data_IF_917206505119
#
_entry.id   IF_917206505119
#
_cell.length_a   1.000
_cell.length_b   1.000
_cell.length_c   1.000
_cell.angle_alpha   90.00
_cell.angle_beta   90.00
_cell.angle_gamma   90.00
#
_symmetry.space_group_name_H-M   'P 1'
#
loop_
_entity.id
_entity.type
_entity.pdbx_description
1 polymer ?
#
# COMPACT_ATOMS: atom_id res chain seq x y z
N UNK A 1 18.41 17.66 -7.27
CA UNK A 1 18.23 16.88 -8.61
C UNK A 1 17.36 16.08 -6.93
N UNK A 2 15.82 16.12 -7.50
CA UNK A 2 15.07 14.91 -6.84
C UNK A 2 15.16 14.04 -7.42
N UNK A 3 15.70 12.81 -6.87
CA UNK A 3 15.70 11.37 -7.58
C UNK A 3 14.22 11.17 -7.92
N UNK A 4 13.20 11.11 -9.26
CA UNK A 4 12.31 10.97 -9.30
C UNK A 4 12.40 9.13 -8.78
N UNK A 5 12.02 9.35 -7.65
CA UNK A 5 11.70 7.58 -7.01
C UNK A 5 10.09 6.97 -7.97
N UNK A 6 10.47 5.72 -8.68
CA UNK A 6 9.40 5.16 -9.46
C UNK A 6 9.33 4.12 -8.64
N UNK A 7 7.98 4.41 -8.00
CA UNK A 7 7.35 3.21 -7.06
C UNK A 7 6.34 2.53 -7.13
N UNK A 8 6.83 1.33 -7.43
CA UNK A 8 5.88 0.35 -7.91
C UNK A 8 4.53 0.16 -6.70
N UNK A 9 4.15 0.15 -5.65
CA UNK A 9 3.89 0.01 -4.16
C UNK A 9 4.03 1.22 -3.76
N UNK A 10 2.82 1.90 -2.74
CA UNK A 10 2.87 2.81 -2.00
C UNK A 10 4.44 2.26 -0.77
N UNK A 11 5.10 2.91 0.12
CA UNK A 11 5.62 2.19 1.12
C UNK A 11 5.01 2.46 2.57
N UNK A 12 5.21 1.50 3.25
CA UNK A 12 4.63 1.36 4.73
C UNK A 12 4.54 2.59 5.26
N UNK A 13 3.39 2.71 6.14
CA UNK A 13 2.99 4.30 6.45
C UNK A 13 2.63 5.15 5.54
N UNK A 14 2.50 5.10 4.03
CA UNK A 14 1.84 6.16 3.59
C UNK A 14 0.25 5.78 3.81
N UNK A 15 -0.08 7.08 4.07
CA UNK A 15 -1.32 7.57 4.75
C UNK A 15 -2.49 7.71 3.14
N UNK A 16 -3.58 7.48 3.13
CA UNK A 16 -4.11 7.21 1.70
C UNK A 16 -5.75 7.30 2.04
N UNK A 17 -6.17 8.51 0.76
CA UNK A 17 -7.95 8.41 0.84
C UNK A 17 -8.22 7.53 -0.39
N UNK A 18 -9.40 6.72 -0.09
CA UNK A 18 -9.88 5.72 -1.18
C UNK A 18 -11.37 6.07 -1.40
N UNK A 19 -11.77 6.28 -2.91
CA UNK A 19 -12.72 6.97 -3.30
C UNK A 19 -13.55 8.20 -2.43
N UNK A 20 -15.01 7.62 -2.56
CA UNK A 20 -15.57 8.50 -1.50
C UNK A 20 -15.67 8.61 -0.08
N UNK A 21 -14.45 7.85 0.40
CA UNK A 21 -14.68 7.30 1.87
C UNK A 21 -14.03 8.55 2.92
N UNK A 22 -14.54 8.50 4.21
CA UNK A 22 -14.28 9.80 4.63
C UNK A 22 -13.21 10.02 5.41
N UNK A 23 -12.68 8.49 5.85
CA UNK A 23 -11.34 8.08 6.68
C UNK A 23 -10.29 8.15 6.16
N UNK A 24 -9.09 8.65 6.15
CA UNK A 24 -7.86 8.36 5.98
C UNK A 24 -7.39 6.87 6.13
N UNK A 25 -6.85 5.69 5.71
CA UNK A 25 -6.64 4.74 5.63
C UNK A 25 -4.84 4.90 5.59
N UNK A 26 -3.84 4.34 6.46
CA UNK A 26 -2.48 4.01 6.28
C UNK A 26 -2.11 2.12 6.00
N UNK A 27 -1.56 2.45 5.01
CA UNK A 27 -0.68 1.10 4.43
C UNK A 27 0.09 0.65 5.49
N UNK A 28 -0.50 -0.53 5.73
CA UNK A 28 0.41 -1.73 6.62
C UNK A 28 1.13 -2.90 6.18
N UNK A 29 0.32 -3.37 4.89
CA UNK A 29 1.10 -4.38 3.91
C UNK A 29 0.76 -4.28 2.53
N UNK A 30 1.68 -4.96 1.84
CA UNK A 30 1.80 -4.98 0.48
C UNK A 30 1.27 -6.07 -0.01
N UNK A 31 1.12 -6.68 -1.05
CA UNK A 31 0.57 -7.79 -1.92
C UNK A 31 -0.03 -9.02 -1.29
N UNK A 32 -0.88 -8.27 -0.25
CA UNK A 32 -1.66 -8.76 0.97
C UNK A 32 -2.82 -10.04 0.29
N UNK A 33 -2.58 -10.90 0.93
CA UNK A 33 -3.48 -12.54 0.62
C UNK A 33 -4.71 -12.16 1.27
N UNK A 34 -5.42 -11.92 0.92
CA UNK A 34 -6.93 -12.25 2.00
C UNK A 34 -6.58 -13.63 2.45
N UNK A 35 -6.94 -13.98 3.62
CA UNK A 35 -7.02 -15.85 4.03
C UNK A 35 -8.24 -16.23 3.57
N UNK A 36 -9.17 -15.54 3.39
CA UNK A 36 -10.68 -16.15 3.25
C UNK A 36 -11.43 -15.95 1.52
N UNK A 37 -10.96 -15.17 0.63
CA UNK A 37 -10.99 -14.82 -0.27
C UNK A 37 -10.03 -15.63 -1.16
N UNK A 38 -9.06 -15.82 -0.58
CA UNK A 38 -7.39 -16.24 -1.70
C UNK A 38 -7.27 -15.16 -2.67
N UNK A 39 -7.82 -13.91 -2.63
CA UNK A 39 -7.06 -12.89 -3.45
C UNK A 39 -5.86 -12.48 -3.00
N UNK A 40 -5.42 -11.71 -3.76
CA UNK A 40 -3.78 -10.88 -3.47
C UNK A 40 -4.67 -9.77 -3.77
N UNK A 41 -4.75 -8.69 -3.09
CA UNK A 41 -4.54 -6.89 -3.18
C UNK A 41 -3.18 -5.97 -3.30
N UNK A 42 -3.18 -5.28 -3.57
CA UNK A 42 -2.09 -4.21 -3.64
C UNK A 42 -1.80 -4.09 -2.37
N UNK A 43 -2.33 -3.85 -1.74
CA UNK A 43 -2.52 -3.03 -0.10
C UNK A 43 -3.22 -3.97 0.83
N UNK A 44 -2.69 -3.86 2.12
CA UNK A 44 -3.73 -3.84 3.39
C UNK A 44 -3.95 -2.53 4.00
N UNK A 45 -4.44 -1.98 4.91
CA UNK A 45 -4.95 -0.92 5.67
C UNK A 45 -5.40 -0.70 6.68
N UNK A 46 -5.22 0.40 7.40
CA UNK A 46 -5.93 0.05 8.78
C UNK A 46 -6.16 1.57 9.13
N UNK A 47 -7.00 2.10 9.58
CA UNK A 47 -7.90 3.52 9.96
C UNK A 47 -6.21 4.24 10.23
N UNK A 48 -6.20 5.41 10.03
CA UNK A 48 -5.49 6.54 10.38
C UNK A 48 -6.23 7.37 11.59
N UNK A 49 -6.02 7.72 12.51
CA UNK A 49 -4.28 7.62 13.26
C UNK A 49 -4.46 6.41 14.21
N UNK A 50 -5.51 5.56 14.48
CA UNK A 50 -6.21 4.41 15.14
C UNK A 50 -5.26 3.03 15.46
N UNK A 51 -4.86 2.98 13.53
CA UNK A 51 -3.92 1.74 14.04
C UNK A 51 -4.92 0.26 13.39
N UNK A 52 -3.75 -0.45 13.63
CA UNK A 52 -4.59 -2.23 13.51
C UNK A 52 -5.68 -2.45 14.94
N UNK A 53 -6.42 -2.35 14.78
CA UNK A 53 -7.45 -2.84 15.94
C UNK A 53 -7.83 -4.24 15.80
N UNK A 54 -8.42 -4.74 14.58
CA UNK A 54 -8.74 -6.10 14.82
C UNK A 54 -8.43 -6.89 13.05
N UNK A 55 -8.13 -7.77 12.60
CA UNK A 55 -8.58 -8.21 11.17
C UNK A 55 -9.83 -7.59 10.64
N UNK A 56 -11.01 -7.65 11.34
CA UNK A 56 -12.30 -7.35 10.76
C UNK A 56 -12.41 -5.89 10.05
N UNK A 57 -11.19 -4.84 10.72
CA UNK A 57 -11.44 -3.29 10.32
C UNK A 57 -10.12 -3.30 9.75
N UNK A 58 -9.71 -4.78 8.55
CA UNK A 58 -8.89 -4.25 7.55
C UNK A 58 -9.43 -3.61 6.51
N UNK A 59 -8.69 -3.02 5.43
CA UNK A 59 -9.15 -3.07 4.33
C UNK A 59 -8.05 -3.18 3.28
N UNK A 60 -8.77 -4.08 2.43
CA UNK A 60 -8.10 -4.22 0.87
C UNK A 60 -8.07 -3.60 -0.19
N UNK A 61 -7.20 -3.32 -0.42
CA UNK A 61 -7.74 -2.35 -1.85
C UNK A 61 -6.63 -2.53 -2.78
N UNK A 62 -6.80 -2.21 -4.08
CA UNK A 62 -5.74 -2.12 -5.09
C UNK A 62 -5.17 -0.34 -5.52
N UNK A 63 -4.25 -0.65 -5.92
CA UNK A 63 -3.48 1.18 -6.38
C UNK A 63 -4.55 1.82 -6.77
N UNK A 64 -5.12 1.13 -7.93
CA UNK A 64 -6.01 1.92 -8.87
C UNK A 64 -7.36 2.58 -7.79
N UNK A 65 -7.61 1.88 -7.13
CA UNK A 65 -8.90 2.34 -5.87
C UNK A 65 -8.49 3.31 -4.69
N UNK A 66 -7.29 3.92 -4.76
CA UNK A 66 -6.48 5.36 -4.29
C UNK A 66 -7.09 6.59 -5.04
N UNK A 67 -7.72 7.27 -4.20
CA UNK A 67 -7.96 8.89 -5.00
C UNK A 67 -7.02 9.77 -4.51
N UNK A 68 -6.43 9.57 -3.78
CA UNK A 68 -5.28 10.40 -3.03
C UNK A 68 -4.11 9.87 -2.07
N UNK A 69 -3.00 10.21 -1.71
CA UNK A 69 -1.58 10.06 -0.75
C UNK A 69 -1.91 11.46 -0.16
N UNK A 70 -2.32 11.40 0.99
CA UNK A 70 -2.00 12.40 1.90
C UNK A 70 -0.50 12.04 2.57
N UNK A 71 0.10 11.22 2.76
CA UNK A 71 1.07 11.03 3.21
C UNK A 71 1.94 9.79 2.64
N UNK A 72 2.83 10.51 2.23
CA UNK A 72 4.25 8.68 1.37
C UNK A 72 4.93 8.47 3.04
N UNK A 73 4.96 7.15 2.51
CA UNK A 73 5.33 7.10 4.08
C UNK A 73 6.81 6.58 4.32
N UNK A 74 7.30 5.82 5.21
CA UNK A 74 8.75 5.82 5.41
C UNK A 74 9.56 5.54 3.99
N UNK A 75 10.73 6.37 3.49
CA UNK A 75 11.38 5.51 2.35
C UNK A 75 12.80 5.27 3.08
N UNK A 76 13.71 4.71 3.02
CA UNK A 76 15.09 4.21 3.08
C UNK A 76 15.59 3.80 1.95
N UNK A 77 17.09 2.90 2.48
CA UNK A 77 17.24 1.78 1.50
C UNK A 77 16.98 0.25 1.43
N UNK A 78 16.30 0.16 2.38
CA UNK A 78 15.53 -1.25 2.39
C UNK A 78 14.08 -0.90 1.60
N UNK A 79 13.44 0.16 2.21
CA UNK A 79 12.41 0.17 0.96
C UNK A 79 12.48 0.48 -0.24
N UNK A 80 13.89 1.19 -0.96
CA UNK A 80 14.26 1.60 -2.79
C UNK A 80 14.63 -0.05 -2.69
N UNK A 81 15.39 -1.13 -2.36
CA UNK A 81 15.43 -2.54 -2.52
C UNK A 81 14.22 -3.01 -2.88
N UNK A 82 13.27 -3.12 -2.08
CA UNK A 82 11.76 -3.42 -2.32
C UNK A 82 11.21 -3.33 -3.07
N UNK A 83 10.83 -2.02 -4.17
CA UNK A 83 10.21 -1.63 -4.97
C UNK A 83 11.08 -1.91 -6.14
N UNK A 84 12.48 -2.83 -5.89
CA UNK A 84 13.19 -2.98 -7.53
C UNK A 84 12.37 -4.62 -7.17
N UNK A 85 12.17 -5.20 -6.25
CA UNK A 85 11.68 -6.91 -6.27
C UNK A 85 10.16 -6.45 -6.98
N UNK A 86 9.26 -5.79 -6.58
CA UNK A 86 8.39 -5.45 -7.32
C UNK A 86 8.23 -5.48 -8.53
N UNK A 87 9.14 -4.79 -9.34
CA UNK A 87 9.57 -4.02 -10.50
C UNK A 87 9.27 -5.21 -10.81
N UNK A 88 10.70 -6.42 -10.76
CA UNK A 88 11.00 -7.27 -11.23
C UNK A 88 9.62 -8.66 -11.34
N UNK A 89 8.73 -8.63 -9.99
CA UNK A 89 7.76 -9.20 -10.30
C UNK A 89 6.97 -8.72 -11.19
N UNK A 90 6.55 -7.66 -11.45
CA UNK A 90 5.75 -7.16 -12.41
C UNK A 90 6.36 -7.57 -13.98
N UNK A 91 7.37 -7.33 -14.77
CA UNK A 91 8.41 -7.46 -15.19
C UNK A 91 8.14 -9.17 -15.98
N UNK A 92 8.15 -10.25 -14.88
CA UNK A 92 8.24 -11.49 -15.12
C UNK A 92 6.94 -12.13 -15.36
N UNK A 93 5.70 -11.18 -15.50
CA UNK A 93 4.47 -11.52 -15.54
C UNK A 93 3.72 -11.42 -16.78
N UNK A 94 4.44 -10.40 -17.58
CA UNK A 94 4.39 -9.72 -18.96
C UNK A 94 4.75 -11.06 -19.68
#
# INVERSE_FOLDING_TARGET
MGQNLELELLPIGSVVMFKDWEHPLMVYGRRQMDSETKTTWDYVCCYFPHGNISSEYNFFLNHEDISSVLHLGFINETELEFQKLFKKEIEEKQ
#
